data_IF_703141898398
#
_entry.id   IF_703141898398
#
_cell.length_a   1.000
_cell.length_b   1.000
_cell.length_c   1.000
_cell.angle_alpha   90.00
_cell.angle_beta   90.00
_cell.angle_gamma   90.00
#
_symmetry.space_group_name_H-M   'P 1'
#
loop_
_entity.id
_entity.type
_entity.pdbx_description
1 polymer ?
#
# COMPACT_ATOMS: atom_id res chain seq x y z
N UNK A 1 14.11 -15.40 -9.71
CA UNK A 1 12.64 -16.18 -10.23
C UNK A 1 11.48 -15.10 -9.89
N UNK A 2 10.38 -15.32 -10.55
CA UNK A 2 9.55 -14.18 -10.57
C UNK A 2 8.89 -14.53 -9.10
N UNK A 3 8.51 -15.97 -8.65
CA UNK A 3 7.99 -16.11 -7.16
C UNK A 3 8.67 -15.29 -6.14
N UNK A 4 9.94 -15.16 -5.84
CA UNK A 4 11.20 -14.61 -5.37
C UNK A 4 10.41 -12.92 -5.22
N UNK A 5 10.37 -12.64 -6.62
CA UNK A 5 10.04 -10.93 -6.54
C UNK A 5 8.86 -10.68 -6.42
N UNK A 6 7.89 -11.66 -6.41
CA UNK A 6 6.42 -11.98 -6.24
C UNK A 6 6.21 -11.51 -4.72
N UNK A 7 7.21 -12.19 -3.51
CA UNK A 7 7.28 -12.53 -2.47
C UNK A 7 8.00 -11.11 -1.68
N UNK A 8 8.98 -10.54 -2.10
CA UNK A 8 9.52 -9.09 -2.13
C UNK A 8 8.12 -8.10 -1.97
N UNK A 9 7.39 -7.76 -3.18
CA UNK A 9 6.67 -7.52 -3.83
C UNK A 9 5.34 -6.74 -2.47
N UNK A 10 4.79 -8.24 -2.43
CA UNK A 10 3.96 -8.38 -1.49
C UNK A 10 4.38 -7.79 -0.01
N UNK A 11 5.31 -8.05 0.54
CA UNK A 11 6.12 -7.85 1.93
C UNK A 11 6.28 -6.43 2.02
N UNK A 12 6.63 -5.91 0.84
CA UNK A 12 6.92 -4.37 0.88
C UNK A 12 5.67 -3.50 0.99
N UNK A 13 4.58 -4.12 0.34
CA UNK A 13 3.03 -3.37 -0.03
C UNK A 13 2.44 -3.43 1.46
N UNK A 14 2.73 -4.56 2.04
CA UNK A 14 2.09 -4.73 3.93
C UNK A 14 2.70 -3.78 4.80
N UNK A 15 4.47 -4.14 4.38
CA UNK A 15 5.13 -2.55 5.43
C UNK A 15 4.75 -1.40 5.14
N UNK A 16 4.75 -0.72 4.15
CA UNK A 16 4.38 0.40 3.54
C UNK A 16 3.19 0.92 3.93
N UNK A 17 2.00 0.21 3.26
CA UNK A 17 0.21 0.93 3.74
C UNK A 17 -0.31 0.49 5.40
N UNK A 18 1.02 -0.34 6.23
CA UNK A 18 -0.01 -0.65 7.59
C UNK A 18 1.07 -0.43 8.50
N UNK A 19 2.27 -0.36 8.35
CA UNK A 19 3.78 -0.57 9.63
C UNK A 19 4.19 1.08 9.64
N UNK A 20 4.42 1.89 8.34
CA UNK A 20 5.27 2.81 8.20
C UNK A 20 4.48 4.46 8.63
N UNK A 21 5.10 4.80 9.45
CA UNK A 21 3.98 6.49 9.46
C UNK A 21 4.24 7.04 8.29
N UNK A 22 3.23 7.59 7.48
CA UNK A 22 2.90 8.18 6.25
C UNK A 22 2.85 9.99 6.57
N UNK A 23 3.80 10.50 7.38
CA UNK A 23 3.88 11.82 7.50
C UNK A 23 3.87 12.50 6.40
N UNK A 24 4.31 12.17 5.25
CA UNK A 24 3.57 12.99 4.01
C UNK A 24 1.85 13.25 3.90
N UNK A 25 1.40 11.79 4.51
CA UNK A 25 -0.05 12.34 3.85
C UNK A 25 -1.22 12.11 5.32
N UNK A 26 -0.35 12.95 6.22
CA UNK A 26 -0.93 13.09 7.68
C UNK A 26 -1.50 12.48 8.01
N UNK A 27 -0.78 11.30 8.34
CA UNK A 27 -0.64 9.48 8.57
C UNK A 27 -2.09 8.38 8.31
N UNK A 28 -2.45 8.88 7.27
CA UNK A 28 -3.46 8.47 6.15
C UNK A 28 -2.60 7.06 4.96
N UNK A 29 -2.85 6.04 5.07
CA UNK A 29 -2.37 5.06 4.28
C UNK A 29 -2.41 5.59 2.68
N UNK A 30 -1.32 5.45 1.84
CA UNK A 30 -1.01 6.13 0.73
C UNK A 30 -1.77 5.28 -0.79
N UNK A 31 -2.35 4.47 -0.79
CA UNK A 31 -2.56 3.21 -1.49
C UNK A 31 -3.98 3.38 -1.58
N UNK A 32 -4.47 3.92 -2.07
CA UNK A 32 -6.64 4.07 -2.42
C UNK A 32 -6.34 2.57 -2.47
N UNK A 33 -7.65 1.70 -2.09
CA UNK A 33 -8.20 0.79 -2.94
C UNK A 33 -8.91 1.84 -3.89
N UNK A 34 -7.77 1.01 -4.97
CA UNK A 34 -8.13 1.21 -6.29
C UNK A 34 -9.70 1.00 -6.61
N UNK A 35 -10.60 1.99 -6.82
CA UNK A 35 -11.81 2.00 -7.06
C UNK A 35 -12.82 1.21 -6.23
N UNK A 36 -13.31 1.67 -5.66
CA UNK A 36 -14.88 2.11 -4.63
C UNK A 36 -15.33 3.29 -5.48
N UNK A 37 -15.79 3.12 -6.40
CA UNK A 37 -16.42 4.37 -7.27
C UNK A 37 -17.66 4.45 -6.21
N UNK A 38 -17.68 5.71 -5.42
CA UNK A 38 -19.08 6.56 -5.58
C UNK A 38 -18.53 7.50 -4.88
N UNK A 39 -18.87 9.04 -5.46
CA UNK A 39 -18.36 10.02 -5.15
C UNK A 39 -19.06 11.20 -5.64
N UNK A 40 -19.94 11.81 -5.93
CA UNK A 40 -20.45 13.06 -6.65
C UNK A 40 -19.49 13.88 -7.37
#
# INVERSE_FOLDING_TARGET
SVRQAEVVIKTWLKQYNHIRPHQALNMRPPVPETLSGSGT
#
